data_IF_219871900310
#
_entry.id   IF_219871900310
#
_cell.length_a   1.000
_cell.length_b   1.000
_cell.length_c   1.000
_cell.angle_alpha   90.00
_cell.angle_beta   90.00
_cell.angle_gamma   90.00
#
_symmetry.space_group_name_H-M   'P 1'
#
loop_
_entity.id
_entity.type
_entity.pdbx_description
1 polymer ?
#
# COMPACT_ATOMS: atom_id res chain seq x y z
N UNK A 1 -16.01 -21.15 -13.14
CA UNK A 1 -16.69 -20.14 -12.52
C UNK A 1 -16.13 -19.05 -11.48
N UNK A 2 -15.40 -19.14 -10.95
CA UNK A 2 -14.73 -18.23 -10.15
C UNK A 2 -13.79 -17.28 -10.91
N UNK A 3 -12.97 -18.02 -11.75
CA UNK A 3 -12.12 -16.75 -12.52
C UNK A 3 -13.12 -16.07 -13.65
N UNK A 4 -14.39 -16.52 -14.40
CA UNK A 4 -14.70 -16.20 -14.91
C UNK A 4 -15.66 -14.96 -14.66
N UNK A 5 -16.51 -15.22 -13.38
CA UNK A 5 -16.55 -14.46 -12.20
C UNK A 5 -15.67 -13.14 -11.77
N UNK A 6 -14.38 -13.45 -11.47
CA UNK A 6 -13.59 -12.60 -11.00
C UNK A 6 -13.21 -11.84 -12.48
N UNK A 7 -12.79 -12.28 -13.75
CA UNK A 7 -12.90 -11.24 -15.01
C UNK A 7 -13.86 -10.38 -15.23
N UNK A 8 -15.31 -11.26 -15.10
CA UNK A 8 -16.60 -9.81 -15.56
C UNK A 8 -16.47 -8.54 -14.12
N UNK A 9 -15.93 -8.83 -12.70
CA UNK A 9 -16.24 -8.19 -11.88
C UNK A 9 -15.15 -7.18 -12.01
N UNK A 10 -13.59 -7.53 -12.62
CA UNK A 10 -12.74 -6.91 -12.82
C UNK A 10 -12.86 -5.85 -14.19
N UNK A 11 -13.98 -6.22 -15.26
CA UNK A 11 -14.13 -5.22 -15.90
C UNK A 11 -14.82 -4.68 -15.62
N UNK A 12 -16.14 -4.92 -15.10
CA UNK A 12 -17.19 -3.87 -14.44
C UNK A 12 -16.74 -2.82 -13.02
N UNK A 13 -15.87 -3.34 -12.36
CA UNK A 13 -15.14 -2.55 -11.66
C UNK A 13 -14.14 -1.44 -11.90
N UNK A 14 -13.39 -1.99 -12.77
CA UNK A 14 -12.44 -1.00 -13.37
C UNK A 14 -13.17 0.10 -14.52
N UNK A 15 -14.65 -0.42 -15.30
CA UNK A 15 -15.13 0.17 -16.05
C UNK A 15 -15.74 1.17 -15.17
N UNK A 16 -16.63 0.91 -14.07
CA UNK A 16 -17.27 2.09 -12.90
C UNK A 16 -16.17 2.79 -12.42
N UNK A 17 -15.04 2.33 -11.86
CA UNK A 17 -14.18 3.31 -11.83
C UNK A 17 -13.56 4.64 -12.68
N UNK A 18 -13.35 3.80 -14.20
CA UNK A 18 -13.10 5.16 -15.07
C UNK A 18 -14.12 5.96 -15.37
N UNK A 19 -15.21 5.47 -15.22
CA UNK A 19 -16.65 6.57 -15.45
C UNK A 19 -16.73 7.62 -14.09
N UNK A 20 -16.36 7.02 -13.13
CA UNK A 20 -16.59 7.97 -11.72
C UNK A 20 -15.41 8.95 -11.90
N UNK A 21 -14.31 8.13 -12.20
CA UNK A 21 -12.80 9.14 -12.74
C UNK A 21 -13.27 9.89 -13.68
N UNK A 22 -13.67 9.68 -14.82
CA UNK A 22 -13.87 10.69 -16.11
C UNK A 22 -15.61 12.05 -15.85
N UNK A 23 -16.25 11.34 -14.65
CA UNK A 23 -17.05 12.53 -14.08
C UNK A 23 -16.70 13.11 -13.71
N UNK A 24 -15.24 12.81 -12.44
CA UNK A 24 -14.41 13.94 -11.67
C UNK A 24 -13.78 15.07 -12.68
N UNK A 25 -13.53 14.40 -13.88
CA UNK A 25 -12.56 15.42 -14.58
C UNK A 25 -13.76 16.27 -15.17
N UNK A 26 -14.48 15.53 -15.34
CA UNK A 26 -15.82 16.79 -16.25
C UNK A 26 -16.43 17.93 -14.75
N UNK A 27 -16.53 17.47 -13.65
CA UNK A 27 -17.16 18.51 -12.86
C UNK A 27 -16.01 18.72 -11.93
N UNK A 28 -14.41 18.82 -11.74
CA UNK A 28 -13.53 19.41 -11.06
C UNK A 28 -12.37 19.16 -11.56
N UNK A 29 -12.14 19.69 -13.19
CA UNK A 29 -10.95 19.62 -14.07
C UNK A 29 -9.61 20.43 -13.56
N UNK A 30 -9.64 21.65 -13.27
CA UNK A 30 -8.67 22.19 -13.01
C UNK A 30 -8.17 22.12 -11.17
N UNK A 31 -8.91 21.83 -10.85
CA UNK A 31 -8.95 21.17 -8.99
C UNK A 31 -7.88 20.42 -8.74
N UNK A 32 -8.47 18.83 -9.63
CA UNK A 32 -8.18 18.11 -9.22
C UNK A 32 -6.79 17.40 -10.04
N UNK A 33 -6.65 17.87 -11.45
CA UNK A 33 -6.03 17.31 -12.59
C UNK A 33 -4.95 18.05 -13.39
N UNK A 34 -5.13 19.54 -12.67
CA UNK A 34 -4.60 20.51 -13.07
C UNK A 34 -4.23 20.81 -14.62
N UNK A 35 -3.15 20.76 -15.12
CA UNK A 35 -2.99 21.24 -16.56
C UNK A 35 -2.05 19.87 -17.39
N UNK A 36 -3.06 18.43 -16.65
CA UNK A 36 -2.68 17.72 -17.84
C UNK A 36 -3.63 17.57 -19.31
N UNK A 37 -3.15 17.30 -19.96
CA UNK A 37 -3.29 17.14 -21.32
C UNK A 37 -4.61 16.29 -21.60
N UNK A 38 -5.39 16.50 -22.44
CA UNK A 38 -6.65 15.73 -22.38
C UNK A 38 -6.30 14.25 -22.97
N UNK A 39 -5.34 14.07 -23.92
CA UNK A 39 -4.72 13.37 -24.16
C UNK A 39 -4.23 12.10 -23.37
N UNK A 40 -3.63 12.47 -21.70
CA UNK A 40 -2.76 11.77 -21.45
C UNK A 40 -4.60 11.47 -20.22
N UNK A 41 -5.00 12.26 -19.95
CA UNK A 41 -6.37 12.06 -19.47
C UNK A 41 -7.11 10.78 -19.46
N UNK A 42 -7.28 10.59 -20.95
CA UNK A 42 -8.06 10.00 -22.24
C UNK A 42 -7.53 8.65 -21.90
N UNK A 43 -6.07 8.52 -21.83
CA UNK A 43 -5.01 7.41 -21.90
C UNK A 43 -5.23 6.25 -20.69
N UNK A 44 -5.60 7.96 -19.91
CA UNK A 44 -5.09 7.28 -18.03
C UNK A 44 -6.78 6.18 -17.97
N UNK A 45 -7.60 6.82 -18.01
CA UNK A 45 -9.43 6.43 -18.45
C UNK A 45 -9.38 5.09 -19.04
N UNK A 46 -8.16 4.70 -20.07
CA UNK A 46 -8.39 3.83 -20.95
C UNK A 46 -7.73 3.03 -20.03
N UNK A 47 -6.71 2.83 -19.61
CA UNK A 47 -5.50 1.70 -19.10
C UNK A 47 -6.29 1.16 -17.54
N UNK A 48 -7.34 1.90 -16.89
CA UNK A 48 -8.00 1.38 -15.82
C UNK A 48 -8.28 0.15 -16.11
N UNK A 49 -9.48 -0.25 -16.70
CA UNK A 49 -10.10 -1.47 -17.01
C UNK A 49 -9.20 -2.39 -16.82
N UNK A 50 -8.11 -2.36 -18.00
CA UNK A 50 -6.85 -3.60 -18.08
C UNK A 50 -6.12 -3.35 -16.56
N UNK A 51 -5.87 -2.74 -15.97
CA UNK A 51 -5.14 -2.47 -14.76
C UNK A 51 -5.28 -3.79 -13.80
N UNK A 52 -6.90 -2.84 -13.80
CA UNK A 52 -7.81 -4.03 -12.56
C UNK A 52 -8.22 -5.17 -13.03
N UNK A 53 -8.04 -5.40 -14.22
CA UNK A 53 -8.14 -7.38 -14.81
C UNK A 53 -6.66 -7.79 -14.97
N UNK A 54 -5.62 -7.17 -14.99
CA UNK A 54 -4.35 -7.05 -14.24
C UNK A 54 -3.96 -7.86 -13.43
N UNK A 55 -4.44 -7.05 -12.42
CA UNK A 55 -4.67 -7.25 -10.87
C UNK A 55 -5.48 -8.85 -10.03
N UNK A 56 -6.52 -8.43 -10.83
CA UNK A 56 -7.71 -9.84 -10.43
C UNK A 56 -7.33 -10.54 -10.52
N UNK A 57 -6.35 -10.94 -12.32
CA UNK A 57 -5.96 -12.05 -12.91
C UNK A 57 -4.63 -12.80 -12.23
N UNK A 58 -3.81 -11.53 -11.63
CA UNK A 58 -2.67 -11.67 -11.08
C UNK A 58 -3.33 -12.99 -9.36
N UNK A 59 -4.03 -11.90 -8.74
CA UNK A 59 -4.51 -12.55 -7.60
C UNK A 59 -5.03 -14.34 -7.67
N UNK A 60 -5.58 -14.68 -8.75
CA UNK A 60 -6.25 -15.99 -9.33
C UNK A 60 -4.56 -16.80 -9.46
N UNK A 61 -3.40 -16.57 -10.42
CA UNK A 61 -2.48 -17.07 -10.20
C UNK A 61 -1.84 -17.46 -8.83
N UNK A 62 -2.21 -16.31 -8.15
CA UNK A 62 -1.56 -16.39 -6.66
C UNK A 62 -2.13 -17.52 -6.13
N UNK A 63 -3.49 -17.42 -5.85
CA UNK A 63 -4.62 -18.27 -5.26
C UNK A 63 -4.29 -19.98 -5.83
N UNK A 64 -3.39 -20.20 -7.16
CA UNK A 64 -3.67 -21.11 -7.72
C UNK A 64 -1.99 -21.79 -7.33
N UNK A 65 -1.51 -20.85 -6.55
CA UNK A 65 0.23 -21.35 -6.07
C UNK A 65 0.72 -21.30 -7.47
N UNK A 66 0.59 -20.54 -9.04
CA UNK A 66 1.44 -20.53 -10.18
C UNK A 66 2.33 -19.43 -9.70
N UNK A 67 3.11 -19.55 -8.76
CA UNK A 67 4.10 -18.05 -8.00
C UNK A 67 5.14 -17.82 -9.11
N UNK A 68 5.29 -18.95 -10.15
CA UNK A 68 6.55 -18.81 -11.06
C UNK A 68 6.54 -17.98 -12.00
N UNK A 69 4.89 -18.40 -12.53
CA UNK A 69 4.00 -17.33 -13.74
C UNK A 69 3.92 -15.93 -13.25
N UNK A 70 3.48 -16.19 -11.70
CA UNK A 70 3.13 -14.56 -11.43
C UNK A 70 4.41 -13.87 -11.17
N UNK A 71 5.97 -14.37 -10.45
CA UNK A 71 6.97 -13.49 -10.40
C UNK A 71 7.43 -13.39 -12.03
N UNK A 72 7.47 -14.35 -12.79
CA UNK A 72 8.18 -13.87 -14.02
C UNK A 72 7.56 -12.81 -15.11
N UNK A 73 5.99 -12.73 -14.88
CA UNK A 73 5.22 -11.45 -15.03
C UNK A 73 5.51 -10.27 -14.57
N UNK A 74 5.63 -10.39 -13.31
CA UNK A 74 5.87 -9.37 -12.79
C UNK A 74 7.04 -8.57 -12.51
N UNK A 75 8.09 -9.31 -12.64
CA UNK A 75 9.70 -9.23 -13.07
C UNK A 75 9.36 -8.69 -14.71
N UNK A 76 9.36 -9.08 -15.54
CA UNK A 76 9.11 -9.09 -16.62
C UNK A 76 8.69 -7.92 -17.12
N UNK A 77 7.40 -6.99 -16.63
CA UNK A 77 6.58 -5.44 -16.37
C UNK A 77 7.00 -4.51 -15.77
N UNK A 78 8.22 -4.86 -14.51
CA UNK A 78 8.77 -3.95 -13.45
C UNK A 78 10.05 -3.62 -14.52
N UNK A 79 10.73 -4.66 -15.23
CA UNK A 79 11.80 -4.70 -16.29
C UNK A 79 11.43 -3.71 -17.42
N UNK A 80 10.48 -4.09 -18.03
CA UNK A 80 10.12 -3.00 -19.27
C UNK A 80 9.15 -1.83 -18.80
N UNK A 81 8.77 -1.24 -17.37
CA UNK A 81 8.79 -0.21 -17.00
C UNK A 81 9.85 0.71 -17.00
N UNK A 82 10.98 -0.31 -16.31
CA UNK A 82 12.18 0.62 -15.89
C UNK A 82 12.82 0.94 -17.39
N UNK A 83 12.97 0.25 -18.33
CA UNK A 83 13.70 0.32 -19.63
C UNK A 83 12.87 1.23 -20.08
N UNK A 84 11.26 1.16 -19.97
CA UNK A 84 10.63 2.46 -20.70
C UNK A 84 11.14 3.29 -20.28
N UNK A 85 11.00 4.19 -18.97
CA UNK A 85 11.14 5.40 -18.29
C UNK A 85 12.43 5.46 -19.01
N UNK A 86 13.60 4.95 -18.81
CA UNK A 86 14.76 5.37 -19.15
C UNK A 86 14.73 5.60 -20.73
N UNK A 87 14.04 4.60 -21.67
CA UNK A 87 13.99 5.36 -22.94
C UNK A 87 12.97 6.83 -23.12
N UNK A 88 12.21 7.01 -22.78
CA UNK A 88 11.21 7.78 -22.36
C UNK A 88 12.30 9.53 -22.47
N UNK A 89 13.05 9.50 -20.92
CA UNK A 89 13.85 10.17 -20.35
C UNK A 89 15.00 10.39 -21.71
N UNK A 90 15.54 9.77 -21.57
CA UNK A 90 17.47 9.68 -22.09
C UNK A 90 17.54 9.71 -23.65
N UNK A 91 16.51 8.54 -24.07
CA UNK A 91 16.61 8.89 -25.71
C UNK A 91 15.40 9.45 -26.33
N UNK A 92 14.21 9.68 -25.68
CA UNK A 92 13.35 10.57 -26.57
C UNK A 92 13.44 11.98 -26.49
N UNK A 93 14.05 12.32 -25.51
CA UNK A 93 13.59 13.59 -24.74
C UNK A 93 12.80 14.50 -24.36
N UNK A 94 11.58 13.24 -24.44
CA UNK A 94 10.13 13.45 -24.59
C UNK A 94 9.55 13.97 -23.17
N UNK A 95 10.04 14.57 -22.30
CA UNK A 95 9.79 14.95 -20.89
C UNK A 95 9.34 14.11 -20.23
N UNK A 96 8.56 14.61 -19.34
CA UNK A 96 7.71 13.70 -18.35
C UNK A 96 6.56 12.89 -18.87
N UNK A 97 6.12 14.10 -20.05
CA UNK A 97 4.81 13.64 -20.69
C UNK A 97 5.00 11.97 -21.40
N UNK A 98 6.33 11.63 -22.25
CA UNK A 98 6.32 10.86 -22.56
C UNK A 98 6.34 9.43 -22.09
N UNK A 99 7.26 9.83 -21.00
CA UNK A 99 7.50 8.65 -19.56
C UNK A 99 6.02 8.21 -19.31
N UNK A 100 5.34 8.89 -19.16
CA UNK A 100 3.52 8.70 -18.68
C UNK A 100 3.09 7.90 -19.43
N UNK A 101 3.06 8.53 -21.05
CA UNK A 101 2.04 7.57 -21.96
C UNK A 101 2.96 6.09 -21.90
N UNK A 102 4.63 5.77 -22.05
CA UNK A 102 5.03 4.45 -22.26
C UNK A 102 4.44 3.73 -20.85
N UNK A 103 4.85 4.12 -19.60
CA UNK A 103 4.51 3.94 -18.31
C UNK A 103 2.91 3.29 -18.78
N UNK A 104 1.64 3.79 -18.78
CA UNK A 104 0.76 3.66 -19.32
C UNK A 104 0.21 2.19 -20.18
N UNK A 105 0.71 2.44 -21.18
CA UNK A 105 0.79 1.50 -22.40
C UNK A 105 1.43 -0.16 -21.80
N UNK A 106 2.44 0.08 -21.09
CA UNK A 106 3.26 -1.35 -20.29
C UNK A 106 2.16 -1.80 -19.37
N UNK A 107 1.74 -1.21 -18.41
CA UNK A 107 0.62 -1.74 -17.19
C UNK A 107 -0.46 -2.20 -18.75
N UNK A 108 -1.19 -1.36 -19.64
CA UNK A 108 -2.30 -2.21 -20.13
C UNK A 108 -1.82 -3.18 -21.06
N UNK A 109 -0.79 -3.17 -21.92
CA UNK A 109 -0.08 -4.33 -21.97
C UNK A 109 0.30 -5.85 -20.65
N UNK A 110 0.11 -5.14 -19.24
CA UNK A 110 0.34 -6.52 -18.72
C UNK A 110 -0.92 -7.13 -18.37
N UNK A 111 -2.21 -6.23 -18.47
CA UNK A 111 -3.46 -6.83 -17.93
C UNK A 111 -3.56 -7.84 -19.66
N UNK A 112 -2.84 -7.53 -20.93
CA UNK A 112 -3.49 -8.66 -21.77
C UNK A 112 -2.51 -9.79 -21.37
N UNK A 113 -1.27 -9.77 -21.13
CA UNK A 113 -0.19 -10.90 -20.48
C UNK A 113 -0.92 -11.61 -19.95
N UNK A 114 -1.49 -11.06 -18.65
CA UNK A 114 -2.48 -12.31 -17.69
C UNK A 114 -3.15 -12.83 -18.12
N UNK A 115 -4.40 -11.62 -18.78
CA UNK A 115 -5.44 -12.38 -19.53
C UNK A 115 -5.03 -13.63 -20.47
N UNK A 116 -4.04 -13.68 -21.29
CA UNK A 116 -3.40 -14.82 -22.16
C UNK A 116 -3.00 -16.09 -21.28
N UNK A 117 -2.35 -15.29 -20.20
CA UNK A 117 -1.52 -16.68 -19.54
C UNK A 117 -2.40 -17.36 -19.04
N UNK A 118 -3.90 -16.83 -18.06
CA UNK A 118 -4.44 -17.30 -17.49
C UNK A 118 -5.39 -18.37 -17.92
N UNK A 119 -5.97 -17.80 -19.78
CA UNK A 119 -6.54 -18.66 -20.36
C UNK A 119 -6.15 -19.25 -20.85
N UNK A 120 -5.00 -19.42 -21.29
CA UNK A 120 -4.20 -21.00 -21.63
C UNK A 120 -4.31 -22.20 -20.54
N UNK A 121 -3.98 -21.51 -19.61
CA UNK A 121 -4.04 -22.51 -18.14
C UNK A 121 -5.34 -22.94 -17.50
N UNK A 122 -6.28 -22.29 -18.00
CA UNK A 122 -7.75 -22.59 -17.25
C UNK A 122 -8.61 -22.44 -18.10
N UNK A 123 -9.36 -23.04 -18.43
CA UNK A 123 -10.81 -23.27 -19.31
C UNK A 123 -11.86 -22.19 -18.84
N UNK A 124 -12.05 -21.02 -19.53
CA UNK A 124 -12.73 -20.29 -19.37
C UNK A 124 -14.28 -20.86 -19.65
N UNK A 125 -14.87 -20.28 -18.76
CA UNK A 125 -16.53 -20.61 -19.06
C UNK A 125 -17.84 -20.17 -18.22
N UNK A 126 -18.27 -18.90 -19.24
CA UNK A 126 -19.23 -17.91 -18.74
C UNK A 126 -20.35 -18.44 -18.14
N UNK A 127 -20.00 -19.38 -16.81
CA UNK A 127 -20.65 -19.63 -15.73
C UNK A 127 -20.59 -18.96 -14.62
N UNK A 128 -21.87 -17.72 -14.09
CA UNK A 128 -21.42 -16.98 -13.06
C UNK A 128 -22.26 -17.65 -12.25
N UNK A 129 -22.17 -18.06 -11.43
CA UNK A 129 -23.24 -18.55 -9.49
C UNK A 129 -23.19 -16.74 -9.01
N UNK A 130 -24.38 -16.77 -9.13
CA UNK A 130 -25.03 -15.31 -8.16
C UNK A 130 -25.10 -15.10 -6.85
N UNK A 131 -25.21 -16.39 -6.37
CA UNK A 131 -24.79 -17.09 -4.84
C UNK A 131 -23.83 -16.48 -4.25
N UNK A 132 -22.84 -17.51 -5.28
CA UNK A 132 -21.43 -17.07 -4.50
C UNK A 132 -20.31 -15.87 -4.98
N UNK A 133 -21.05 -15.22 -5.75
CA UNK A 133 -20.74 -13.98 -6.42
C UNK A 133 -21.29 -12.66 -5.67
N UNK A 134 -22.27 -12.64 -4.95
CA UNK A 134 -22.71 -11.86 -3.93
C UNK A 134 -21.98 -12.02 -2.53
N UNK A 135 -21.77 -13.72 -1.87
CA UNK A 135 -20.76 -13.76 -0.91
C UNK A 135 -19.45 -13.08 -1.08
N UNK A 136 -19.00 -13.38 -2.06
CA UNK A 136 -17.51 -12.43 -2.70
C UNK A 136 -17.84 -11.06 -2.46
N UNK A 137 -18.94 -10.26 -2.96
CA UNK A 137 -18.92 -9.21 -3.26
C UNK A 137 -18.98 -8.86 -1.89
N UNK A 138 -19.70 -9.01 -0.85
CA UNK A 138 -19.85 -8.77 0.53
C UNK A 138 -18.74 -8.85 0.96
N UNK A 139 -17.88 -9.96 1.29
CA UNK A 139 -16.42 -10.47 1.95
C UNK A 139 -15.62 -8.67 1.20
N UNK A 140 -15.56 -8.70 0.16
CA UNK A 140 -14.67 -7.90 -0.66
C UNK A 140 -14.89 -6.57 -0.43
N UNK A 141 -15.78 -5.88 -0.67
CA UNK A 141 -16.58 -4.83 -0.40
C UNK A 141 -15.59 -4.77 1.09
N UNK A 142 -15.90 -5.63 2.26
CA UNK A 142 -15.49 -4.61 3.45
C UNK A 142 -13.83 -4.50 3.20
N UNK A 143 -13.26 -5.18 3.04
CA UNK A 143 -11.42 -5.70 3.00
C UNK A 143 -11.12 -4.57 1.84
N UNK A 144 -11.78 -4.33 1.15
CA UNK A 144 -11.57 -3.18 -0.11
C UNK A 144 -11.52 -2.05 0.47
N UNK A 145 -12.95 -1.78 1.58
CA UNK A 145 -13.01 -0.32 2.13
C UNK A 145 -11.82 0.00 3.39
N UNK A 146 -11.50 -1.17 3.96
CA UNK A 146 -10.48 -1.17 4.37
C UNK A 146 -8.98 -0.71 3.72
N UNK A 147 -8.68 -1.25 2.86
CA UNK A 147 -7.77 -0.81 2.04
C UNK A 147 -8.08 0.35 1.61
N UNK A 148 -8.87 0.94 1.14
CA UNK A 148 -9.25 2.35 0.86
C UNK A 148 -8.80 2.88 1.81
N UNK A 149 -9.18 2.77 3.02
CA UNK A 149 -8.76 3.60 4.08
C UNK A 149 -7.40 3.75 4.53
N UNK A 150 -7.01 2.69 4.64
CA UNK A 150 -5.39 2.54 4.47
C UNK A 150 -4.58 3.44 3.37
N UNK A 151 -5.29 3.05 2.66
CA UNK A 151 -4.47 4.06 1.65
C UNK A 151 -4.76 5.81 1.77
N UNK A 152 -6.04 6.20 1.75
CA UNK A 152 -6.40 7.44 2.21
C UNK A 152 -5.63 7.97 3.45
N UNK A 153 -5.14 6.97 4.67
CA UNK A 153 -4.03 7.15 5.62
C UNK A 153 -3.25 7.46 5.03
N UNK A 154 -2.07 7.06 4.42
CA UNK A 154 -1.29 6.69 3.86
C UNK A 154 -0.89 8.49 2.21
N UNK A 155 -1.58 7.99 1.58
CA UNK A 155 -1.64 9.03 0.23
C UNK A 155 -2.34 10.49 0.57
N UNK A 156 -3.47 10.59 1.35
CA UNK A 156 -4.60 11.58 1.68
C UNK A 156 -3.09 13.13 1.20
N UNK A 157 -2.03 12.73 2.03
CA UNK A 157 -1.46 14.12 2.28
C UNK A 157 -1.15 14.37 0.63
N UNK A 158 -0.55 13.41 -0.09
CA UNK A 158 -0.26 14.20 -1.27
C UNK A 158 -1.57 15.13 -2.18
N UNK A 159 -2.37 13.83 -1.46
CA UNK A 159 -3.52 15.19 -2.87
C UNK A 159 -4.00 16.13 -2.17
N UNK A 160 -3.42 16.87 -0.69
CA UNK A 160 -3.90 17.43 -0.33
C UNK A 160 -2.77 18.51 -0.64
N UNK A 161 -0.87 18.28 -0.81
CA UNK A 161 -0.17 19.00 -0.59
C UNK A 161 -0.04 19.69 -1.94
N UNK A 162 -0.27 19.06 -2.99
CA UNK A 162 -0.25 19.37 -4.41
C UNK A 162 -1.24 20.49 -4.69
N UNK A 163 -2.59 20.74 -4.75
CA UNK A 163 -3.15 21.85 -4.72
C UNK A 163 -3.06 22.84 -3.91
N UNK A 164 -2.59 22.68 -2.57
CA UNK A 164 -2.35 23.79 -1.73
C UNK A 164 -0.76 24.13 -1.80
N UNK A 165 -0.02 23.69 -1.80
CA UNK A 165 1.61 24.00 -1.50
C UNK A 165 2.65 23.91 -2.56
N UNK A 166 1.65 23.56 -3.87
CA UNK A 166 2.25 23.54 -5.55
C UNK A 166 2.86 22.02 -5.50
N UNK A 167 3.61 21.64 -6.89
CA UNK A 167 4.51 21.25 -7.14
C UNK A 167 5.66 20.18 -6.91
N UNK A 168 6.36 22.01 -6.35
CA UNK A 168 7.41 21.68 -5.51
C UNK A 168 7.75 20.74 -4.11
N UNK A 169 6.52 21.51 -3.01
CA UNK A 169 6.62 21.17 -1.92
C UNK A 169 6.16 19.26 -1.90
N UNK A 170 4.65 19.04 -2.96
CA UNK A 170 4.72 17.87 -3.37
C UNK A 170 6.30 17.16 -3.63
N UNK A 171 6.85 17.68 -4.28
CA UNK A 171 8.41 16.64 -5.05
C UNK A 171 9.23 16.78 -3.30
N UNK A 172 9.14 17.58 -2.41
CA UNK A 172 10.07 17.67 -1.19
C UNK A 172 9.38 16.37 -0.34
N UNK A 173 8.06 16.41 -0.71
CA UNK A 173 7.54 15.54 0.72
C UNK A 173 7.27 13.95 -0.03
N UNK A 174 7.33 13.73 -1.15
CA UNK A 174 7.31 12.40 -2.00
C UNK A 174 8.67 11.98 -2.09
N UNK A 175 9.46 12.60 -1.32
CA UNK A 175 10.81 11.98 -0.77
C UNK A 175 10.62 11.28 0.74
N UNK A 176 10.08 11.52 1.11
CA UNK A 176 9.63 11.39 2.82
C UNK A 176 8.64 10.19 2.55
N UNK A 177 7.78 10.15 1.76
CA UNK A 177 7.11 8.86 1.43
C UNK A 177 7.51 7.59 1.08
N UNK A 178 8.78 8.02 0.62
CA UNK A 178 9.79 6.72 0.00
C UNK A 178 10.58 6.14 1.56
N UNK A 179 10.39 6.90 2.72
CA UNK A 179 11.41 6.05 3.37
C UNK A 179 9.92 5.45 4.33
N UNK A 180 8.47 6.15 4.12
CA UNK A 180 7.60 5.34 4.61
C UNK A 180 7.41 4.04 4.14
N UNK A 181 7.13 3.60 2.63
CA UNK A 181 7.36 2.76 1.95
C UNK A 181 8.29 1.72 2.30
N UNK A 182 9.69 2.07 2.67
CA UNK A 182 10.73 1.44 2.59
C UNK A 182 10.86 0.46 3.66
N UNK A 183 10.17 1.09 5.34
CA UNK A 183 10.00 0.82 6.28
C UNK A 183 8.76 0.21 6.50
N UNK A 184 7.99 -0.26 5.30
CA UNK A 184 7.14 -1.58 5.07
C UNK A 184 7.25 -2.69 4.71
N UNK A 185 8.34 -2.61 3.86
CA UNK A 185 8.78 -3.60 3.31
C UNK A 185 9.01 -4.79 4.05
N UNK A 186 9.37 -5.01 5.45
CA UNK A 186 9.45 -5.66 6.46
C UNK A 186 8.59 -6.17 7.41
N UNK A 187 7.40 -5.21 7.89
CA UNK A 187 6.31 -5.96 7.79
C UNK A 187 5.68 -6.46 7.15
N UNK A 188 5.29 -6.00 5.86
CA UNK A 188 4.21 -6.48 5.32
C UNK A 188 5.03 -7.80 4.63
N UNK A 189 6.18 -8.18 4.60
CA UNK A 189 6.65 -9.51 4.48
C UNK A 189 6.43 -10.47 5.66
N UNK A 190 6.55 -9.82 6.49
CA UNK A 190 6.19 -11.06 7.88
C UNK A 190 4.71 -11.41 8.01
N UNK A 191 4.16 -10.02 7.55
CA UNK A 191 2.47 -10.18 7.70
C UNK A 191 1.94 -11.35 6.61
N UNK A 192 2.73 -11.39 5.64
CA UNK A 192 2.24 -12.54 4.77
C UNK A 192 2.29 -13.71 5.35
N UNK A 193 3.38 -14.13 6.07
CA UNK A 193 3.79 -15.34 7.01
C UNK A 193 2.29 -15.62 8.04
N UNK A 194 2.71 -14.17 8.63
CA UNK A 194 1.63 -14.50 9.64
C UNK A 194 0.36 -14.88 9.64
N UNK A 195 -0.02 -14.40 8.38
CA UNK A 195 -1.75 -14.09 8.24
C UNK A 195 -2.24 -15.71 8.16
N UNK A 196 -1.59 -16.82 7.14
CA UNK A 196 -2.45 -18.16 7.55
C UNK A 196 -2.17 -18.73 8.24
N UNK A 197 -0.98 -18.82 9.21
CA UNK A 197 -0.86 -19.28 10.46
C UNK A 197 -1.95 -19.25 11.60
N UNK A 198 -2.45 -17.40 11.50
CA UNK A 198 -3.21 -16.99 12.53
C UNK A 198 -4.75 -17.26 12.14
N UNK A 199 -4.77 -17.82 10.64
CA UNK A 199 -6.13 -18.39 10.10
C UNK A 199 -6.31 -19.56 10.25
N UNK A 200 -5.74 -20.24 10.77
CA UNK A 200 -5.60 -21.76 10.71
C UNK A 200 -5.76 -21.95 12.50
N UNK A 201 -5.70 -20.78 12.99
CA UNK A 201 -5.79 -20.96 14.61
C UNK A 201 -4.66 -21.93 14.98
N UNK A 202 -3.35 -21.94 14.57
CA UNK A 202 -2.38 -23.04 15.26
C UNK A 202 -1.95 -22.59 16.68
N UNK A 203 -2.22 -23.66 17.83
CA UNK A 203 -1.61 -23.19 19.50
C UNK A 203 -0.59 -22.41 19.51
N UNK A 204 0.25 -22.16 18.58
CA UNK A 204 1.41 -21.17 18.91
C UNK A 204 1.12 -19.66 17.94
N UNK A 205 0.05 -19.79 17.01
CA UNK A 205 -0.38 -18.19 16.57
C UNK A 205 0.12 -16.71 17.09
N UNK A 206 -0.41 -17.07 18.49
CA UNK A 206 -0.33 -15.85 19.25
C UNK A 206 0.89 -15.39 19.84
N UNK A 207 2.17 -16.55 20.14
CA UNK A 207 3.11 -16.50 20.49
C UNK A 207 4.14 -15.88 19.10
N UNK A 208 3.91 -16.81 17.90
CA UNK A 208 4.32 -16.02 16.86
C UNK A 208 4.54 -14.67 16.49
N UNK A 209 2.81 -14.02 16.63
CA UNK A 209 2.28 -12.75 16.15
C UNK A 209 3.48 -11.91 17.47
N UNK A 210 3.41 -12.07 18.57
CA UNK A 210 4.20 -11.28 19.81
C UNK A 210 5.72 -11.34 19.20
N UNK A 211 6.18 -12.53 18.76
CA UNK A 211 7.94 -12.33 18.27
C UNK A 211 7.88 -11.33 16.95
N UNK A 212 6.90 -11.61 16.07
CA UNK A 212 6.67 -10.70 15.07
C UNK A 212 6.76 -9.42 15.18
N UNK A 213 5.80 -9.22 16.03
CA UNK A 213 5.85 -7.72 16.85
C UNK A 213 6.84 -7.19 17.07
N UNK A 214 7.64 -7.57 18.15
CA UNK A 214 9.05 -7.35 18.64
C UNK A 214 9.71 -7.00 17.82
N UNK A 215 9.75 -7.74 16.69
CA UNK A 215 11.13 -8.21 15.59
C UNK A 215 10.94 -6.39 14.98
N UNK A 216 9.57 -6.32 14.81
CA UNK A 216 9.27 -5.19 14.30
C UNK A 216 9.61 -3.94 14.88
N UNK A 217 8.97 -3.61 16.18
CA UNK A 217 9.37 -3.01 16.98
C UNK A 217 11.38 -2.32 17.29
N UNK A 218 11.86 -3.34 16.87
CA UNK A 218 13.05 -3.30 17.16
C UNK A 218 13.70 -3.18 16.11
N UNK A 219 13.19 -3.57 15.09
CA UNK A 219 13.95 -3.05 13.48
C UNK A 219 13.65 -2.13 12.94
N UNK A 220 12.44 -1.62 12.66
CA UNK A 220 11.69 -0.22 12.60
C UNK A 220 11.64 0.44 13.17
N UNK A 221 11.93 0.58 14.79
CA UNK A 221 12.27 1.34 15.78
C UNK A 221 13.72 1.92 15.46
N UNK A 222 15.08 1.14 15.58
CA UNK A 222 15.88 1.33 14.72
C UNK A 222 16.26 1.98 13.77
N UNK A 223 15.37 2.00 12.85
CA UNK A 223 15.33 2.52 11.49
C UNK A 223 14.77 4.05 11.59
N UNK A 224 13.40 3.78 12.37
CA UNK A 224 13.20 5.37 12.55
C UNK A 224 13.91 6.39 13.68
N UNK A 225 15.02 5.93 14.65
CA UNK A 225 15.49 6.37 14.89
C UNK A 225 16.80 7.11 13.98
N UNK A 226 17.40 6.22 13.65
CA UNK A 226 17.88 6.81 12.19
C UNK A 226 17.73 7.91 11.71
N UNK A 227 16.44 7.74 11.42
CA UNK A 227 15.87 8.68 10.49
C UNK A 227 15.54 10.45 10.88
N UNK A 228 15.16 9.95 12.46
CA UNK A 228 14.91 10.93 13.52
C UNK A 228 16.43 11.76 13.67
N UNK A 229 17.44 11.19 13.84
CA UNK A 229 18.85 11.96 14.39
C UNK A 229 19.52 12.49 12.83
N UNK A 230 18.98 11.45 11.46
CA UNK A 230 20.07 11.78 10.33
C UNK A 230 19.33 12.04 9.21
N UNK A 231 18.01 12.51 9.34
CA UNK A 231 16.94 13.28 8.36
C UNK A 231 17.71 13.65 7.62
N UNK A 232 18.41 14.65 7.52
CA UNK A 232 19.24 15.93 6.69
C UNK A 232 20.49 15.31 5.84
N UNK A 233 21.38 14.81 6.27
CA UNK A 233 22.44 13.71 6.06
C UNK A 233 21.88 13.06 4.87
N UNK A 234 20.89 12.17 5.34
CA UNK A 234 20.45 10.83 4.68
C UNK A 234 19.76 11.58 3.14
N UNK A 235 19.01 12.27 3.29
CA UNK A 235 18.06 13.08 2.33
C UNK A 235 19.33 13.66 1.49
N UNK A 236 20.04 14.48 1.61
CA UNK A 236 21.27 14.98 1.08
C UNK A 236 22.17 14.32 0.37
N UNK A 237 22.83 13.02 0.97
CA UNK A 237 23.08 11.93 0.58
C UNK A 237 22.03 10.88 -0.63
N UNK A 238 20.98 11.32 -0.66
CA UNK A 238 20.41 10.23 -1.02
C UNK A 238 19.62 11.33 -2.48
N UNK A 239 19.47 11.99 -2.42
CA UNK A 239 18.87 13.25 -3.39
C UNK A 239 18.84 14.65 -3.43
N UNK A 240 20.49 14.60 -2.64
CA UNK A 240 21.18 16.22 -3.08
C UNK A 240 20.63 17.32 -2.36
N UNK A 241 21.13 18.40 -1.90
CA UNK A 241 21.12 19.33 -1.18
C UNK A 241 19.83 20.40 -1.46
N UNK A 242 18.82 20.32 -2.44
CA UNK A 242 17.75 21.04 -2.43
C UNK A 242 17.00 20.42 -1.22
N UNK A 243 16.60 18.36 -1.06
CA UNK A 243 15.92 18.00 -0.13
C UNK A 243 16.45 18.33 0.53
N UNK A 244 17.21 18.82 1.91
CA UNK A 244 17.70 19.38 3.08
C UNK A 244 16.35 19.82 3.43
N UNK A 245 15.77 20.79 3.44
CA UNK A 245 14.62 21.40 3.44
C UNK A 245 13.69 20.18 3.73
N UNK A 246 13.41 19.46 3.75
CA UNK A 246 12.69 18.42 3.69
C UNK A 246 12.63 17.72 5.26
N UNK A 247 14.06 17.60 5.14
CA UNK A 247 14.78 16.94 6.61
C UNK A 247 13.74 17.08 8.03
N UNK A 248 13.06 17.95 8.24
CA UNK A 248 11.94 18.23 9.56
C UNK A 248 10.96 17.80 8.81
N UNK A 249 10.40 17.65 8.12
CA UNK A 249 9.00 17.04 7.87
C UNK A 249 9.08 15.25 7.80
N UNK A 250 10.37 15.00 7.49
CA UNK A 250 10.74 13.60 7.65
C UNK A 250 10.73 12.66 8.78
N UNK A 251 11.42 14.09 10.07
CA UNK A 251 11.15 13.67 11.55
C UNK A 251 10.02 13.75 12.26
N UNK A 252 9.19 14.50 11.64
CA UNK A 252 7.97 14.28 12.07
C UNK A 252 7.30 13.43 11.73
N UNK A 253 7.61 12.69 10.39
CA UNK A 253 6.56 11.83 9.96
C UNK A 253 7.44 10.17 10.53
N UNK A 254 8.63 10.09 11.30
CA UNK A 254 8.90 8.98 11.72
C UNK A 254 8.18 8.36 12.99
N UNK A 255 6.94 8.88 13.28
CA UNK A 255 6.71 8.55 15.09
C UNK A 255 5.72 7.31 13.64
N UNK A 256 4.72 8.34 12.74
CA UNK A 256 3.76 7.75 11.67
C UNK A 256 4.27 6.73 11.10
N UNK A 257 5.55 6.73 10.50
CA UNK A 257 6.53 5.59 9.67
C UNK A 257 6.57 4.12 11.05
N UNK A 258 6.93 4.35 11.92
CA UNK A 258 7.01 3.38 13.00
C UNK A 258 5.59 2.92 13.23
N UNK A 259 4.33 3.79 13.81
CA UNK A 259 3.36 3.25 13.92
C UNK A 259 2.21 2.46 12.86
N UNK A 260 2.93 2.87 11.79
CA UNK A 260 2.04 2.00 10.36
C UNK A 260 2.85 0.68 9.81
N UNK A 261 3.97 0.36 11.11
CA UNK A 261 4.79 -0.71 10.42
C UNK A 261 4.01 -2.14 11.75
N UNK A 262 3.75 -1.50 13.00
CA UNK A 262 2.67 -1.64 13.80
C UNK A 262 1.34 -2.24 13.57
N UNK A 263 0.75 -1.34 12.86
CA UNK A 263 -0.62 -1.22 11.84
C UNK A 263 -0.78 -2.43 11.12
N UNK A 264 0.65 -2.56 10.42
CA UNK A 264 0.60 -4.19 9.46
C UNK A 264 0.73 -4.83 10.08
N UNK A 265 1.87 -5.41 11.09
CA UNK A 265 1.43 -6.63 11.77
C UNK A 265 0.05 -6.54 12.49
N UNK A 266 -0.52 -5.82 13.36
CA UNK A 266 -1.97 -6.27 13.97
C UNK A 266 -2.84 -6.20 12.60
N UNK A 267 -2.80 -6.00 12.11
CA UNK A 267 -4.01 -5.77 10.65
C UNK A 267 -4.05 -7.60 10.00
N UNK A 268 -2.67 -7.77 10.25
CA UNK A 268 -2.73 -9.29 9.19
C UNK A 268 -3.08 -10.27 10.86
N UNK A 269 -3.06 -9.88 11.86
CA UNK A 269 -3.25 -10.86 12.78
C UNK A 269 -4.98 -10.65 12.95
N UNK A 270 -5.07 -9.75 13.43
CA UNK A 270 -6.73 -9.56 13.48
C UNK A 270 -7.46 -10.13 12.01
N UNK A 271 -6.78 -9.98 11.12
CA UNK A 271 -7.56 -10.01 10.05
C UNK A 271 -7.54 -11.90 9.62
N UNK A 272 -6.47 -12.21 9.98
CA UNK A 272 -6.38 -13.57 10.29
C UNK A 272 -7.18 -14.29 10.89
N UNK A 273 -7.89 -13.65 12.71
CA UNK A 273 -8.65 -13.94 13.35
C UNK A 273 -10.42 -13.46 12.47
N UNK A 274 -10.40 -13.20 11.52
CA UNK A 274 -11.71 -12.60 11.09
C UNK A 274 -12.33 -11.56 11.66
N UNK A 275 -11.51 -11.02 12.17
CA UNK A 275 -11.73 -9.36 12.93
C UNK A 275 -12.02 -8.16 11.55
N UNK A 276 -12.03 -7.99 10.69
CA UNK A 276 -11.75 -6.91 9.74
C UNK A 276 -12.70 -5.59 10.07
N UNK A 277 -13.61 -5.89 10.72
CA UNK A 277 -14.53 -4.77 10.83
C UNK A 277 -13.44 -3.58 12.73
N UNK A 278 -12.96 -4.60 12.82
CA UNK A 278 -12.43 -3.92 14.15
C UNK A 278 -11.15 -2.76 13.22
N UNK A 279 -10.22 -3.18 12.32
CA UNK A 279 -9.71 -2.58 11.68
C UNK A 279 -10.22 -1.51 10.63
N UNK A 280 -11.13 -1.84 10.02
CA UNK A 280 -11.55 -0.89 9.34
C UNK A 280 -11.98 -0.01 10.75
N UNK A 281 -12.98 0.35 11.71
CA UNK A 281 -13.21 1.58 12.65
C UNK A 281 -12.20 2.14 12.99
N UNK A 282 -10.77 1.35 13.00
CA UNK A 282 -9.69 1.47 13.28
C UNK A 282 -8.86 2.81 12.56
N UNK A 283 -9.17 2.40 11.32
CA UNK A 283 -8.71 2.85 10.47
C UNK A 283 -9.45 3.89 10.04
N UNK A 284 -10.94 4.30 10.16
CA UNK A 284 -11.77 5.82 10.47
C UNK A 284 -11.22 6.61 10.93
N UNK A 285 -11.11 6.29 12.21
CA UNK A 285 -10.74 6.85 13.36
C UNK A 285 -9.05 7.70 12.92
N UNK A 286 -8.22 6.47 12.49
CA UNK A 286 -7.02 7.31 11.55
C UNK A 286 -6.88 8.53 10.95
N UNK A 287 -7.75 8.21 10.12
CA UNK A 287 -8.10 8.91 8.71
C UNK A 287 -8.63 10.46 9.46
N UNK A 288 -9.56 10.04 9.78
CA UNK A 288 -10.47 11.38 10.70
C UNK A 288 -9.24 12.19 11.10
N UNK A 289 -8.73 12.00 12.06
CA UNK A 289 -7.32 12.22 12.71
C UNK A 289 -6.71 12.83 11.56
N UNK A 290 -6.11 12.27 10.94
CA UNK A 290 -4.91 13.05 9.87
C UNK A 290 -5.68 13.82 9.50
N UNK A 291 -7.12 13.90 8.76
CA UNK A 291 -7.45 14.69 7.80
C UNK A 291 -7.91 16.19 8.73
N UNK A 292 -7.91 15.90 9.84
CA UNK A 292 -8.38 17.15 10.64
C UNK A 292 -7.15 17.88 10.76
N UNK A 293 -5.85 17.87 11.27
CA UNK A 293 -4.73 17.89 11.50
C UNK A 293 -4.32 18.80 10.11
N UNK A 294 -4.47 18.09 8.92
CA UNK A 294 -3.62 17.99 7.83
C UNK A 294 -5.07 19.56 6.70
N UNK A 295 -6.51 19.41 6.99
CA UNK A 295 -7.12 20.36 6.43
C UNK A 295 -6.74 21.91 6.95
N UNK A 296 -6.59 21.50 8.78
CA UNK A 296 -6.43 22.52 9.46
C UNK A 296 -5.09 23.78 9.69
N UNK A 297 -3.86 22.98 9.64
CA UNK A 297 -2.64 23.53 9.18
C UNK A 297 -1.92 23.11 8.30
N UNK A 298 -2.08 22.43 7.28
CA UNK A 298 -1.33 22.76 6.16
C UNK A 298 -1.20 24.16 5.25
N UNK A 299 -1.82 24.95 5.01
CA UNK A 299 -1.78 26.00 4.78
C UNK A 299 -0.60 27.17 5.89
N UNK A 300 -0.89 26.54 6.88
CA UNK A 300 0.14 27.66 7.97
C UNK A 300 1.43 26.55 8.15
N UNK A 301 1.81 25.60 8.31
CA UNK A 301 2.25 24.84 8.90
C UNK A 301 3.54 24.00 7.39
N UNK A 302 2.85 23.67 6.28
CA UNK A 302 3.21 23.31 4.45
C UNK A 302 3.17 21.69 5.17
N UNK A 303 4.70 21.52 4.64
CA UNK A 303 4.22 20.06 4.69
C UNK A 303 5.03 19.24 6.03
N UNK A 304 5.48 20.16 6.90
CA UNK A 304 5.24 19.83 8.27
C UNK A 304 3.79 19.53 8.54
N UNK A 305 3.03 19.54 8.79
CA UNK A 305 1.44 19.20 9.01
C UNK A 305 1.26 18.31 8.47
N UNK A 306 1.51 17.99 7.41
CA UNK A 306 1.42 16.65 6.37
C UNK A 306 2.03 15.42 7.42
N UNK A 307 3.28 15.95 7.93
CA UNK A 307 3.98 14.82 8.55
C UNK A 307 3.34 14.58 9.61
N UNK A 308 2.90 15.75 10.60
CA UNK A 308 2.47 15.55 11.78
C UNK A 308 1.42 14.97 11.77
N UNK A 309 0.25 15.25 11.07
CA UNK A 309 -1.22 14.55 10.61
C UNK A 309 -0.99 13.13 9.91
N UNK A 310 -0.40 12.93 9.54
CA UNK A 310 0.32 11.13 9.11
C UNK A 310 0.50 10.59 10.53
N UNK A 311 1.52 10.72 10.71
CA UNK A 311 2.14 10.24 11.87
C UNK A 311 0.91 10.37 13.28
N UNK A 312 0.05 11.26 13.64
CA UNK A 312 -1.17 11.25 14.41
C UNK A 312 -2.26 10.03 13.82
N UNK A 313 -2.46 9.94 12.54
CA UNK A 313 -3.34 9.08 12.14
C UNK A 313 -2.72 7.83 12.11
N UNK A 314 -1.36 7.23 12.25
CA UNK A 314 -0.99 6.39 12.30
C UNK A 314 -1.16 5.80 14.37
N UNK A 315 -0.85 6.91 14.60
CA UNK A 315 -0.35 6.73 15.61
C UNK A 315 -1.88 6.31 16.45
N UNK A 316 -2.85 7.10 16.26
CA UNK A 316 -4.62 6.78 16.56
C UNK A 316 -4.69 4.86 16.37
N UNK A 317 -4.52 4.58 14.28
CA UNK A 317 -5.06 3.60 14.25
C UNK A 317 -3.97 2.25 15.32
N UNK A 318 -2.93 2.70 15.49
CA UNK A 318 -1.97 1.71 16.10
C UNK A 318 -2.27 1.34 17.34
N UNK A 319 -2.73 2.48 18.31
CA UNK A 319 -2.96 2.01 19.46
C UNK A 319 -4.70 1.58 19.41
N UNK A 320 -5.66 2.09 18.46
CA UNK A 320 -6.28 1.43 18.78
C UNK A 320 -6.68 -0.22 18.50
N UNK A 321 -5.83 -0.27 17.37
CA UNK A 321 -5.44 -2.09 17.33
C UNK A 321 -4.59 -2.67 18.11
N UNK A 322 -3.78 -2.13 18.83
CA UNK A 322 -3.38 -2.79 20.20
C UNK A 322 -4.56 -2.86 20.77
N UNK A 323 -5.55 -1.86 21.54
CA UNK A 323 -6.27 -2.09 23.08
C UNK A 323 -7.11 -3.31 22.21
N UNK A 324 -7.43 -3.59 21.09
CA UNK A 324 -8.14 -4.82 20.31
C UNK A 324 -7.29 -6.31 20.47
N UNK A 325 -6.26 -5.68 19.97
CA UNK A 325 -5.29 -7.26 19.95
C UNK A 325 -5.24 -7.95 21.02
N UNK A 326 -4.83 -6.98 21.81
CA UNK A 326 -5.04 -7.30 23.62
C UNK A 326 -5.70 -8.37 24.35
N UNK A 327 -6.82 -8.27 23.70
CA UNK A 327 -7.66 -9.25 24.23
C UNK A 327 -7.18 -10.68 23.80
N UNK A 328 -6.32 -10.92 22.61
CA UNK A 328 -6.10 -12.37 22.34
C UNK A 328 -4.49 -12.79 22.44
N UNK A 329 -3.93 -11.69 23.08
CA UNK A 329 -2.27 -11.92 23.34
C UNK A 329 -2.45 -12.51 24.93
N UNK A 330 -1.60 -13.61 24.76
CA UNK A 330 -1.22 -14.15 26.13
C UNK A 330 0.13 -13.82 26.98
N UNK A 331 0.76 -13.03 26.38
CA UNK A 331 2.17 -12.36 26.58
C UNK A 331 1.57 -10.83 27.56
N UNK A 332 2.72 -10.70 28.21
CA UNK A 332 2.16 -9.49 29.05
C UNK A 332 3.25 -8.14 29.08
N UNK A 333 2.27 -6.82 29.00
CA UNK A 333 2.83 -5.69 28.25
C UNK A 333 3.88 -5.29 28.28
N UNK A 334 5.13 -5.89 28.80
CA UNK A 334 6.49 -4.58 29.35
C UNK A 334 7.05 -5.81 28.29
N UNK A 335 6.73 -7.15 28.22
CA UNK A 335 7.64 -8.37 27.10
C UNK A 335 7.27 -7.81 25.63
N UNK A 336 5.94 -7.10 25.40
CA UNK A 336 5.96 -7.42 23.88
C UNK A 336 6.79 -6.03 23.29
N UNK A 337 7.61 -5.26 23.99
CA UNK A 337 8.23 -3.56 23.07
C UNK A 337 9.43 -4.12 23.67
N UNK A 338 10.27 -5.47 23.97
CA UNK A 338 11.61 -5.78 24.55
C UNK A 338 11.85 -7.07 23.58
N UNK A 339 12.75 -6.90 22.57
CA UNK A 339 13.20 -7.74 21.85
C UNK A 339 14.27 -8.94 22.78
N UNK A 340 13.48 -10.19 23.12
CA UNK A 340 14.71 -11.64 23.73
C UNK A 340 15.64 -12.06 22.51
N UNK A 341 16.87 -11.87 22.73
CA UNK A 341 17.84 -12.73 22.13
C UNK A 341 17.45 -14.58 22.00
N UNK A 342 16.24 -14.99 22.45
CA UNK A 342 15.16 -16.06 22.01
C UNK A 342 14.58 -16.02 20.44
N UNK A 343 13.88 -14.69 20.59
CA UNK A 343 13.20 -14.43 19.12
C UNK A 343 13.75 -14.52 17.99
N UNK A 344 15.40 -14.44 18.08
CA UNK A 344 16.06 -13.86 17.13
C UNK A 344 16.60 -15.47 16.69
N UNK A 345 17.12 -16.51 17.54
CA UNK A 345 17.34 -17.69 16.83
C UNK A 345 15.98 -18.40 16.35
N UNK A 346 14.79 -18.13 16.47
CA UNK A 346 13.10 -18.60 16.24
C UNK A 346 13.10 -18.03 14.59
N UNK A 347 13.58 -17.02 14.28
CA UNK A 347 12.86 -15.86 13.26
C UNK A 347 14.26 -16.55 12.00
N UNK A 348 15.52 -17.46 12.40
CA UNK A 348 16.39 -17.87 11.35
C UNK A 348 15.31 -18.01 10.10
N UNK A 349 15.74 -18.12 8.79
CA UNK A 349 15.22 -18.30 7.52
C UNK A 349 15.05 -19.98 7.92
N UNK A 350 15.78 -20.73 8.20
CA UNK A 350 16.06 -21.85 8.43
C UNK A 350 15.21 -22.81 9.46
N UNK A 351 14.11 -22.26 9.92
CA UNK A 351 12.95 -22.16 11.18
C UNK A 351 11.93 -22.00 10.72
N UNK A 352 11.92 -20.96 9.59
CA UNK A 352 10.57 -20.78 9.32
C UNK A 352 10.22 -21.19 7.72
N UNK A 353 11.28 -21.70 7.54
CA UNK A 353 10.79 -22.71 6.32
C UNK A 353 10.50 -24.13 6.50
N UNK A 354 10.99 -24.57 7.41
CA UNK A 354 11.04 -26.13 8.15
C UNK A 354 9.73 -26.65 8.78
N UNK A 355 8.73 -26.14 8.78
CA UNK A 355 7.66 -26.36 9.31
C UNK A 355 5.73 -25.74 8.47
#
# INVERSE_FOLDING_TARGET
VVVSSSFVAALVFGSLVALAMGALYVLAPQKLFGSLDRLYIGLLLASLPLTFVAQFLQNVLVARDALISYNVIDLALRTFQLLGFVVALVLLSGGTSTAIVILLGISAAGGVVYAATVRRSIPFGFHVELRLFRQMLQYGMRTYLASMLSFLLIRLNMLLISPTLGDHAAGLFSVNLQFLDLAAILPTTLGVILFPRVARNEQDAGDLTAKVFRFTVASVGLFCLTLALAAKPILVLMFGEPFAESSRALQLLTPGIFALALVSILNNDLAGRGLPRSVLWALVAGVASSSAIQFTFLGTFGIEAASVGTSTGALVTAGVLLIIVRKYWKAPWRQLWILSLADLRTLSPRNLLSH
#
